data_IF_001677064140
#
_entry.id   IF_001677064140
#
_cell.length_a   1.000
_cell.length_b   1.000
_cell.length_c   1.000
_cell.angle_alpha   90.00
_cell.angle_beta   90.00
_cell.angle_gamma   90.00
#
_symmetry.space_group_name_H-M   'P 1'
#
loop_
_entity.id
_entity.type
_entity.pdbx_description
1 polymer ?
#
# COMPACT_ATOMS: atom_id res chain seq x y z
N UNK A 1 3.10 33.70 6.14
CA UNK A 1 2.33 32.87 5.14
C UNK A 1 3.72 31.85 4.70
N UNK A 2 4.48 32.70 3.73
CA UNK A 2 6.29 32.20 3.60
C UNK A 2 6.40 30.91 4.95
N UNK A 3 6.67 31.79 5.91
CA UNK A 3 7.72 31.24 7.23
C UNK A 3 6.48 29.93 7.29
N UNK A 4 5.28 29.95 7.01
CA UNK A 4 4.06 28.89 7.51
C UNK A 4 4.63 27.69 6.50
N UNK A 5 4.87 28.26 5.09
CA UNK A 5 5.09 27.18 4.04
C UNK A 5 6.14 26.48 4.61
N UNK A 6 7.63 26.97 4.84
CA UNK A 6 8.84 26.93 5.05
C UNK A 6 8.56 25.94 6.25
N UNK A 7 7.50 25.80 7.40
CA UNK A 7 7.36 25.26 8.22
C UNK A 7 7.28 23.43 7.66
N UNK A 8 5.60 23.93 6.84
CA UNK A 8 4.95 23.13 6.46
C UNK A 8 5.74 22.15 5.46
N UNK A 9 6.65 22.36 4.60
CA UNK A 9 7.51 22.12 3.97
C UNK A 9 8.67 20.51 4.61
N UNK A 10 9.19 21.26 5.75
CA UNK A 10 10.15 20.41 6.41
C UNK A 10 9.12 19.49 7.00
N UNK A 11 8.30 19.86 7.49
CA UNK A 11 7.36 18.93 8.22
C UNK A 11 6.89 17.28 7.23
N UNK A 12 6.51 17.83 5.90
CA UNK A 12 6.08 17.14 5.09
C UNK A 12 7.15 16.29 4.58
N UNK A 13 8.25 16.88 4.30
CA UNK A 13 9.30 15.69 4.42
C UNK A 13 9.37 15.03 5.05
N UNK A 14 9.61 15.35 6.16
CA UNK A 14 9.56 14.17 7.57
C UNK A 14 8.61 12.95 7.56
N UNK A 15 7.08 13.74 7.04
CA UNK A 15 5.82 13.06 6.81
C UNK A 15 6.29 12.25 6.12
N UNK A 16 6.56 12.49 4.86
CA UNK A 16 6.92 11.29 4.19
C UNK A 16 7.84 10.31 4.25
N UNK A 17 9.09 10.70 5.28
CA UNK A 17 9.89 9.34 5.27
C UNK A 17 9.41 8.42 6.49
N UNK A 18 8.10 9.19 7.49
CA UNK A 18 7.43 8.34 8.22
C UNK A 18 6.59 7.52 7.78
N UNK A 19 5.79 8.06 6.38
CA UNK A 19 4.79 7.47 6.19
C UNK A 19 5.40 5.95 5.28
N UNK A 20 6.68 6.65 4.64
CA UNK A 20 6.96 5.59 3.70
C UNK A 20 7.15 4.24 5.06
N UNK A 21 7.70 4.63 6.29
CA UNK A 21 8.11 3.65 6.74
C UNK A 21 6.99 2.79 7.40
N UNK A 22 5.90 3.80 7.61
CA UNK A 22 4.16 3.18 8.06
C UNK A 22 4.02 2.32 6.99
N UNK A 23 4.01 2.71 5.74
CA UNK A 23 3.70 1.41 4.25
C UNK A 23 4.34 0.44 4.71
N UNK A 24 5.92 0.56 4.58
CA UNK A 24 6.39 -0.74 4.98
C UNK A 24 6.07 -1.62 5.56
N UNK A 25 6.05 -1.34 7.42
CA UNK A 25 5.79 -1.66 8.41
C UNK A 25 3.89 -2.31 7.99
N UNK A 26 3.18 -1.27 7.32
CA UNK A 26 1.49 -1.82 7.17
C UNK A 26 1.57 -3.26 5.72
N UNK A 27 2.81 -3.00 5.05
CA UNK A 27 3.16 -4.29 4.17
C UNK A 27 3.49 -5.16 4.91
N UNK A 28 4.37 -5.11 6.08
CA UNK A 28 4.48 -6.34 6.27
C UNK A 28 3.58 -6.89 7.47
N UNK A 29 3.06 -6.33 7.22
CA UNK A 29 1.44 -7.01 8.87
C UNK A 29 0.43 -7.64 7.86
N UNK A 30 0.66 -7.68 6.14
CA UNK A 30 -0.42 -8.19 5.34
C UNK A 30 0.56 -9.64 5.73
N UNK A 31 -0.19 -10.71 5.17
CA UNK A 31 -0.06 -12.30 4.84
C UNK A 31 0.77 -12.34 3.72
N UNK A 32 1.57 -12.97 3.41
CA UNK A 32 2.06 -13.50 1.96
C UNK A 32 1.88 -13.42 0.82
N UNK A 33 0.56 -13.85 0.67
CA UNK A 33 -0.53 -14.04 -0.60
C UNK A 33 -0.55 -12.64 -0.74
N UNK A 34 -1.25 -11.96 0.50
CA UNK A 34 -1.71 -10.64 0.24
C UNK A 34 -0.58 -9.45 -0.15
N UNK A 35 0.70 -9.43 0.39
CA UNK A 35 1.63 -8.81 -0.03
C UNK A 35 2.32 -9.14 -1.41
N UNK A 36 2.40 -10.24 -1.91
CA UNK A 36 3.14 -10.42 -3.15
C UNK A 36 1.80 -10.18 -4.23
N UNK A 37 0.44 -10.36 -4.16
CA UNK A 37 -0.38 -9.50 -4.88
C UNK A 37 -0.60 -8.25 -5.26
N UNK A 38 -0.38 -7.58 -4.02
CA UNK A 38 -0.64 -5.87 -3.75
C UNK A 38 1.03 -5.58 -4.71
N UNK A 39 1.96 -6.54 -4.07
CA UNK A 39 3.11 -6.52 -5.55
C UNK A 39 3.57 -5.90 -6.61
N UNK A 40 2.15 -7.26 -7.08
CA UNK A 40 2.20 -7.77 -8.69
C UNK A 40 1.98 -6.79 -9.28
N UNK A 41 0.54 -6.02 -8.32
CA UNK A 41 -0.66 -5.43 -9.22
C UNK A 41 -0.16 -3.86 -8.83
N UNK A 42 0.74 -3.47 -8.14
CA UNK A 42 1.22 -2.27 -8.02
C UNK A 42 2.50 -2.11 -8.77
N UNK A 43 3.53 -2.71 -8.16
CA UNK A 43 5.16 -2.52 -8.92
C UNK A 43 5.04 -3.05 -10.46
N UNK A 44 4.75 -4.01 -10.84
CA UNK A 44 4.34 -4.76 -11.99
C UNK A 44 3.52 -4.40 -13.03
N UNK A 45 2.48 -4.02 -12.52
CA UNK A 45 1.34 -3.45 -13.56
C UNK A 45 0.65 -4.82 -13.81
N UNK A 46 0.53 -5.83 -13.17
CA UNK A 46 -0.16 -7.11 -13.78
C UNK A 46 -1.36 -7.08 -13.66
N UNK A 47 -2.09 -7.21 -13.93
CA UNK A 47 -3.85 -7.68 -14.53
C UNK A 47 -4.17 -8.65 -13.33
N UNK A 48 -5.48 -8.79 -12.94
CA UNK A 48 -5.92 -9.43 -12.08
C UNK A 48 -6.10 -10.50 -12.76
N UNK A 49 -5.98 -11.08 -13.92
CA UNK A 49 -6.04 -12.12 -14.54
C UNK A 49 -4.34 -12.79 -14.71
N UNK A 50 -3.37 -11.88 -14.92
CA UNK A 50 -1.98 -12.22 -14.62
C UNK A 50 -1.73 -12.86 -13.63
N UNK A 51 -2.18 -12.31 -12.54
CA UNK A 51 -1.95 -12.23 -11.12
C UNK A 51 -2.83 -13.59 -11.01
N UNK A 52 -3.79 -13.99 -10.99
CA UNK A 52 -4.33 -14.88 -10.89
C UNK A 52 -3.53 -16.60 -11.47
N UNK A 53 -2.82 -16.00 -12.57
CA UNK A 53 -2.25 -17.13 -13.66
C UNK A 53 -1.07 -17.26 -12.81
N UNK A 54 -0.20 -16.45 -12.10
CA UNK A 54 1.42 -16.49 -11.48
C UNK A 54 1.36 -17.67 -9.90
N UNK A 55 0.08 -17.08 -9.57
CA UNK A 55 -0.68 -17.41 -7.81
C UNK A 55 -1.69 -18.49 -7.78
N UNK A 56 -1.82 -19.02 -9.30
CA UNK A 56 -2.93 -20.22 -9.18
C UNK A 56 -4.19 -19.78 -8.73
N UNK A 57 -4.75 -18.89 -9.04
CA UNK A 57 -5.80 -18.26 -8.50
C UNK A 57 -6.75 -17.56 -9.06
N UNK A 58 -8.04 -18.05 -9.23
CA UNK A 58 -9.05 -16.83 -9.99
C UNK A 58 -9.14 -15.24 -9.75
N UNK A 59 -8.75 -14.93 -10.97
CA UNK A 59 -9.23 -13.46 -11.23
C UNK A 59 -9.82 -12.98 -10.34
N UNK A 60 -11.40 -13.26 -9.74
CA UNK A 60 -12.05 -13.33 -8.41
C UNK A 60 -11.59 -13.16 -7.45
N UNK A 61 -10.85 -14.24 -6.86
CA UNK A 61 -10.08 -14.62 -5.99
C UNK A 61 -8.77 -13.55 -5.49
N UNK A 62 -8.21 -12.99 -6.46
CA UNK A 62 -7.43 -11.85 -7.04
C UNK A 62 -7.56 -10.90 -6.39
N UNK A 63 -9.37 -10.78 -6.86
CA UNK A 63 -9.87 -8.98 -6.67
C UNK A 63 -9.96 -9.41 -5.27
N UNK A 64 -10.44 -10.33 -4.83
CA UNK A 64 -11.26 -10.41 -2.83
C UNK A 64 -9.78 -10.12 -2.06
N UNK A 65 -8.75 -11.29 -2.61
CA UNK A 65 -7.71 -10.76 -1.83
C UNK A 65 -6.59 -9.57 -1.90
N UNK A 66 -6.75 -8.69 -3.24
CA UNK A 66 -6.32 -7.18 -2.99
C UNK A 66 -7.24 -6.29 -2.44
N UNK A 67 -8.57 -6.60 -2.43
CA UNK A 67 -9.68 -6.43 -1.52
C UNK A 67 -9.36 -5.76 -0.41
N UNK A 68 -9.05 -7.07 0.60
CA UNK A 68 -8.89 -6.95 1.76
C UNK A 68 -7.48 -6.54 1.99
N UNK A 69 -6.66 -6.77 1.49
CA UNK A 69 -5.10 -6.37 1.31
C UNK A 69 -5.45 -4.36 1.74
N UNK A 70 -6.12 -4.22 0.64
CA UNK A 70 -6.02 -2.69 0.40
C UNK A 70 -6.91 -2.19 1.95
N UNK A 71 -7.75 -3.30 2.48
CA UNK A 71 -8.32 -2.38 3.59
C UNK A 71 -7.13 -2.79 4.66
N UNK A 72 -6.86 -3.93 4.89
CA UNK A 72 -5.62 -3.65 6.18
C UNK A 72 -4.49 -2.89 6.12
N UNK A 73 -4.42 -2.44 4.87
CA UNK A 73 -3.38 -1.14 4.71
C UNK A 73 -4.18 0.21 5.22
N UNK A 74 -5.45 0.32 4.83
CA UNK A 74 -5.95 1.26 4.58
C UNK A 74 -6.39 1.84 6.20
N UNK A 75 -6.52 0.72 7.09
CA UNK A 75 -6.98 0.68 8.59
C UNK A 75 -5.60 1.22 9.25
N UNK A 76 -4.52 0.26 8.69
CA UNK A 76 -3.00 0.56 9.34
C UNK A 76 -2.51 2.03 9.17
N UNK A 77 -2.95 2.52 8.02
CA UNK A 77 -2.45 4.18 7.63
C UNK A 77 -3.09 4.95 7.45
N UNK A 78 -4.27 5.16 8.40
CA UNK A 78 -5.52 5.74 7.95
C UNK A 78 -5.00 7.21 9.30
N UNK A 79 -4.35 7.21 10.22
CA UNK A 79 -3.60 7.73 11.11
C UNK A 79 -2.80 8.83 10.71
N UNK A 80 -2.44 8.06 10.12
CA UNK A 80 -0.99 9.01 9.04
C UNK A 80 -1.20 9.57 7.91
N UNK A 81 -2.28 9.69 7.31
CA UNK A 81 -2.74 10.10 6.12
C UNK A 81 -4.07 10.82 5.98
N UNK A 82 -4.25 11.32 6.83
CA UNK A 82 -5.91 12.40 7.50
C UNK A 82 -5.44 13.45 6.98
#
# INVERSE_FOLDING_TARGET
LVAEKSALLPTRQLDRRELQANVRSAMETLNERQRIAVLLHKFEGMSYADIGATMEMSSAAVKSLLSRARENLRTKLEPYVR
#
